data_IF_926731293959
#
_entry.id   IF_926731293959
#
_cell.length_a   1.000
_cell.length_b   1.000
_cell.length_c   1.000
_cell.angle_alpha   90.00
_cell.angle_beta   90.00
_cell.angle_gamma   90.00
#
_symmetry.space_group_name_H-M   'P 1'
#
loop_
_entity.id
_entity.type
_entity.pdbx_description
1 polymer ?
#
# COMPACT_ATOMS: atom_id res chain seq x y z
N UNK A 1 -8.72 16.88 -6.61
CA UNK A 1 -9.67 15.92 -6.74
C UNK A 1 -8.76 14.61 -7.41
N UNK A 2 -8.52 13.73 -6.58
CA UNK A 2 -7.78 12.90 -7.43
C UNK A 2 -8.25 11.40 -7.69
N UNK A 3 -9.91 11.30 -7.11
CA UNK A 3 -10.35 10.27 -7.28
C UNK A 3 -10.16 8.76 -7.26
N UNK A 4 -10.26 8.11 -7.96
CA UNK A 4 -10.29 6.46 -7.97
C UNK A 4 -9.19 6.29 -9.42
N UNK A 5 -8.17 5.64 -8.45
CA UNK A 5 -6.72 5.53 -9.19
C UNK A 5 -6.82 3.80 -9.14
N UNK A 6 -5.99 3.68 -10.16
CA UNK A 6 -5.84 2.05 -10.81
C UNK A 6 -4.30 1.55 -9.47
N UNK A 7 -4.61 0.56 -9.11
CA UNK A 7 -3.05 0.35 -8.50
C UNK A 7 -2.46 -1.02 -9.17
N UNK A 8 -3.49 -1.76 -9.96
CA UNK A 8 -3.37 -3.27 -10.69
C UNK A 8 -4.22 -4.24 -10.67
N UNK A 9 -4.20 -4.76 -10.82
CA UNK A 9 -5.32 -6.34 -11.29
C UNK A 9 -6.76 -5.86 -10.77
N UNK A 10 -7.17 -5.14 -11.34
CA UNK A 10 -8.09 -4.71 -11.08
C UNK A 10 -8.68 -4.05 -10.03
N UNK A 11 -7.74 -3.66 -8.84
CA UNK A 11 -8.12 -3.10 -7.24
C UNK A 11 -7.55 -1.65 -7.97
N UNK A 12 -8.40 -1.01 -7.11
CA UNK A 12 -8.69 0.80 -7.29
C UNK A 12 -8.46 0.86 -5.66
N UNK A 13 -8.01 2.27 -5.34
CA UNK A 13 -7.94 3.45 -4.09
C UNK A 13 -8.18 4.52 -4.43
N UNK A 14 -8.61 5.12 -3.05
CA UNK A 14 -9.35 6.79 -3.13
C UNK A 14 -8.06 7.21 -3.59
N UNK A 15 -7.62 8.32 -4.62
CA UNK A 15 -6.31 9.11 -4.49
C UNK A 15 -6.28 10.00 -3.84
N UNK A 16 -7.13 10.64 -2.92
CA UNK A 16 -7.07 11.51 -2.43
C UNK A 16 -6.93 11.42 -0.66
N UNK A 17 -6.67 10.03 -0.61
CA UNK A 17 -6.31 9.53 0.79
C UNK A 17 -5.13 8.57 0.71
N UNK A 18 -4.74 8.83 -0.07
CA UNK A 18 -3.47 8.73 -0.18
C UNK A 18 -2.05 9.55 0.31
N UNK A 19 -1.42 9.24 1.37
CA UNK A 19 -0.54 10.05 2.09
C UNK A 19 0.31 10.27 1.21
N UNK A 20 1.01 8.86 1.33
CA UNK A 20 2.89 8.67 0.68
C UNK A 20 2.33 7.16 -0.34
N UNK A 21 3.62 7.12 -1.13
CA UNK A 21 3.79 6.06 -2.09
C UNK A 21 5.49 5.66 -1.64
N UNK A 22 5.95 4.65 -1.55
CA UNK A 22 7.20 4.60 -1.03
C UNK A 22 7.75 3.32 -1.88
N UNK A 23 8.99 3.13 -1.94
CA UNK A 23 9.64 1.53 -2.09
C UNK A 23 9.75 0.81 -1.02
N UNK A 24 9.29 -0.43 -1.53
CA UNK A 24 9.56 -1.37 -0.29
C UNK A 24 10.87 -1.98 -0.13
N UNK A 25 11.76 -1.85 -0.48
CA UNK A 25 13.52 -2.30 -1.10
C UNK A 25 13.53 -2.38 -0.09
N UNK A 26 13.43 -1.42 0.89
CA UNK A 26 14.69 -0.53 2.42
C UNK A 26 14.42 -1.66 4.11
N UNK A 27 14.72 -1.89 4.19
CA UNK A 27 14.55 -2.73 5.48
C UNK A 27 13.57 -1.94 6.23
N UNK A 28 13.40 -0.79 6.71
CA UNK A 28 12.57 -0.38 7.65
C UNK A 28 10.92 -0.17 6.71
N UNK A 29 10.90 -0.52 5.83
CA UNK A 29 9.78 -0.61 4.86
C UNK A 29 9.24 -1.89 4.93
N UNK A 30 10.45 -3.03 4.68
CA UNK A 30 10.01 -4.01 4.82
C UNK A 30 9.20 -4.24 6.42
N UNK A 31 10.08 -3.72 7.42
CA UNK A 31 9.50 -3.93 8.68
C UNK A 31 8.33 -3.21 9.18
N UNK A 32 7.86 -1.89 8.29
CA UNK A 32 7.09 -1.32 8.54
C UNK A 32 5.48 -2.61 7.84
N UNK A 33 6.16 -2.80 6.30
CA UNK A 33 4.65 -3.63 6.17
C UNK A 33 4.22 -5.12 7.23
N UNK A 34 5.70 -5.62 7.96
CA UNK A 34 5.47 -6.50 8.39
C UNK A 34 4.72 -6.43 9.64
N UNK A 35 4.87 -5.37 10.28
CA UNK A 35 4.31 -4.42 11.15
C UNK A 35 2.42 -4.48 10.88
N UNK A 36 2.13 -3.91 10.04
CA UNK A 36 0.79 -3.63 9.75
C UNK A 36 0.56 -4.86 9.30
N UNK A 37 0.84 -5.86 8.63
CA UNK A 37 0.01 -7.15 8.76
C UNK A 37 -0.05 -8.08 9.87
N UNK A 38 0.80 -7.67 10.65
CA UNK A 38 0.42 -8.33 12.33
C UNK A 38 -0.36 -7.56 13.03
N UNK A 39 -0.62 -6.29 13.01
CA UNK A 39 -1.55 -5.35 13.19
C UNK A 39 -3.31 -5.47 12.23
N UNK A 40 -2.86 -5.91 11.30
CA UNK A 40 -4.74 -6.26 10.37
C UNK A 40 -4.73 -4.77 9.83
N UNK A 41 -3.65 -4.22 9.17
CA UNK A 41 -4.00 -2.77 8.48
C UNK A 41 -3.60 -3.01 7.31
N UNK A 42 -2.50 -4.46 6.61
CA UNK A 42 -2.01 -4.09 5.53
C UNK A 42 -3.13 -5.07 4.63
N UNK A 43 -3.41 -4.11 3.03
CA UNK A 43 -3.86 -4.58 2.39
C UNK A 43 -3.06 -5.04 1.50
N UNK A 44 -3.24 -6.63 0.90
CA UNK A 44 -2.12 -6.50 -0.04
C UNK A 44 -2.78 -6.76 -1.65
N UNK A 45 -2.49 -6.00 -2.19
CA UNK A 45 -3.05 -5.91 -3.63
C UNK A 45 -2.08 -6.35 -4.73
N UNK A 46 -0.81 -6.91 -4.57
CA UNK A 46 0.08 -7.66 -4.92
C UNK A 46 -0.27 -9.15 -6.15
N UNK A 47 -1.30 -9.53 -6.10
CA UNK A 47 -1.74 -10.89 -6.63
C UNK A 47 -0.83 -11.65 -6.41
N UNK A 48 0.16 -12.05 -4.99
CA UNK A 48 1.70 -12.68 -4.97
C UNK A 48 2.66 -12.55 -6.29
N UNK A 49 2.60 -11.09 -7.00
CA UNK A 49 3.70 -10.70 -7.07
C UNK A 49 4.80 -9.71 -6.53
N UNK A 50 5.78 -9.37 -6.97
CA UNK A 50 7.12 -8.83 -6.41
C UNK A 50 6.02 -7.48 -6.03
N UNK A 51 6.47 -6.68 -4.57
CA UNK A 51 5.83 -5.63 -4.40
C UNK A 51 6.43 -4.48 -4.81
N UNK A 52 6.25 -3.87 -6.12
CA UNK A 52 7.05 -2.36 -6.54
C UNK A 52 6.31 -0.94 -5.86
N UNK A 53 5.60 -1.25 -5.20
CA UNK A 53 4.83 0.15 -4.18
C UNK A 53 4.57 -0.49 -2.91
N UNK A 54 4.67 0.52 -1.42
CA UNK A 54 3.52 0.38 -0.61
C UNK A 54 2.86 2.04 -0.97
N UNK A 55 1.73 1.72 -0.97
CA UNK A 55 0.52 2.66 -0.47
C UNK A 55 0.04 3.40 0.91
N UNK A 56 0.62 4.29 1.69
CA UNK A 56 -0.02 4.62 3.25
C UNK A 56 -1.26 5.72 2.87
N UNK A 57 -2.21 5.29 3.91
CA UNK A 57 -3.43 6.05 3.60
C UNK A 57 -3.45 6.89 5.00
N UNK A 58 -4.62 7.53 4.73
CA UNK A 58 -4.73 8.14 5.80
C UNK A 58 -5.22 7.75 6.91
N UNK A 59 -6.29 6.20 6.91
CA UNK A 59 -6.62 5.71 7.76
C UNK A 59 -5.30 4.74 8.28
N UNK A 60 -4.06 4.67 8.39
CA UNK A 60 -3.09 3.83 8.63
C UNK A 60 -2.81 2.84 7.65
N UNK A 61 -3.37 2.26 6.74
CA UNK A 61 -4.05 1.21 5.70
C UNK A 61 -2.86 1.22 4.67
#
# INVERSE_FOLDING_TARGET
MYGLINIGFGNVVAGDRVIAIVNPESAPLKRMKEEAKSEGKLIDATYGRKTRAILITDSNH
#
